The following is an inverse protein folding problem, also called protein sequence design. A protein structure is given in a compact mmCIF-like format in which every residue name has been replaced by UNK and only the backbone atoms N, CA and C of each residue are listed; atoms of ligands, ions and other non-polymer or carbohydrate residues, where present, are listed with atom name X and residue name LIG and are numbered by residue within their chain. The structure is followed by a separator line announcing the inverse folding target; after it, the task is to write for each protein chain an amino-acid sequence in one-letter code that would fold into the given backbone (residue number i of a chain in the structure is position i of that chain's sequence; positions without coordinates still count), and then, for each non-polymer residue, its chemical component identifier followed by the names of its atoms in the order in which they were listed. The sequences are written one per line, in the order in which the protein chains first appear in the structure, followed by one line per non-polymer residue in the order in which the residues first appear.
data_IF_118196801878
#
_entry.id   IF_118196801878
#
_cell.length_a   1.000
_cell.length_b   1.000
_cell.length_c   1.000
_cell.angle_alpha   90.00
_cell.angle_beta   90.00
_cell.angle_gamma   90.00
#
_symmetry.space_group_name_H-M   'P 1'
#
loop_
_entity.id
_entity.type
_entity.pdbx_description
1 polymer ?
#
# COMPACT_ATOMS: atom_id res chain seq x y z
N UNK A 1 25.93 23.75 -17.55
CA UNK A 1 25.97 22.90 -16.28
C UNK A 1 25.04 23.16 -15.41
N UNK A 2 23.94 22.34 -15.49
CA UNK A 2 22.90 21.77 -14.45
C UNK A 2 23.08 20.96 -13.79
N UNK A 3 23.70 21.27 -12.10
CA UNK A 3 24.08 20.11 -10.91
C UNK A 3 22.57 19.12 -11.44
N UNK A 4 22.90 17.93 -11.06
CA UNK A 4 21.66 16.95 -10.88
C UNK A 4 21.01 17.24 -9.64
N UNK A 5 20.35 17.56 -8.91
CA UNK A 5 19.99 16.98 -7.77
C UNK A 5 20.21 15.94 -7.50
N UNK A 6 20.88 15.52 -5.96
CA UNK A 6 20.66 13.65 -5.71
C UNK A 6 18.80 13.71 -5.48
N UNK A 7 18.25 12.95 -6.30
CA UNK A 7 17.08 12.33 -6.06
C UNK A 7 17.30 11.73 -4.24
N UNK A 8 16.57 12.42 -3.39
CA UNK A 8 16.05 12.19 -2.04
C UNK A 8 15.26 11.15 -2.02
N UNK A 9 16.14 10.01 -1.97
CA UNK A 9 15.38 8.32 -1.80
C UNK A 9 15.45 8.50 0.13
N UNK A 10 14.58 8.71 0.22
CA UNK A 10 14.89 8.11 2.15
C UNK A 10 14.75 6.88 1.71
N UNK A 11 15.82 6.27 2.16
CA UNK A 11 15.70 4.93 3.11
C UNK A 11 14.71 4.92 4.12
N UNK A 12 13.49 3.58 4.02
CA UNK A 12 12.31 3.71 4.67
C UNK A 12 13.13 3.46 6.18
N UNK A 13 12.70 4.16 7.00
CA UNK A 13 13.48 3.75 8.64
C UNK A 13 12.52 2.62 9.06
N UNK A 14 13.22 1.95 10.01
CA UNK A 14 11.96 0.47 10.45
C UNK A 14 10.95 0.84 11.13
N UNK A 15 10.77 1.65 11.14
CA UNK A 15 9.56 2.10 12.14
C UNK A 15 8.50 2.45 11.00
N UNK A 16 8.74 3.12 10.21
CA UNK A 16 8.21 3.62 8.52
C UNK A 16 8.17 1.89 7.97
N UNK A 17 8.43 1.06 7.97
CA UNK A 17 8.58 -0.39 7.20
C UNK A 17 7.30 -1.08 8.17
N UNK A 18 7.46 -1.34 9.27
CA UNK A 18 6.60 -1.67 10.81
C UNK A 18 5.51 -1.42 10.14
N UNK A 19 4.84 -0.49 10.16
CA UNK A 19 3.85 0.28 9.96
C UNK A 19 3.07 0.28 8.45
N UNK A 20 3.96 0.64 7.37
CA UNK A 20 3.39 -0.33 6.19
C UNK A 20 2.57 -1.74 6.33
N UNK A 21 4.01 -2.18 7.08
CA UNK A 21 3.55 -3.92 6.59
C UNK A 21 1.76 -3.90 8.48
N UNK A 22 1.88 -3.04 9.05
CA UNK A 22 0.77 -3.17 9.81
C UNK A 22 -0.81 -2.41 8.68
N UNK A 23 -0.31 -1.57 8.18
CA UNK A 23 -1.38 -1.21 7.26
C UNK A 23 -1.74 -2.24 5.83
N UNK A 24 -0.87 -2.70 5.41
CA UNK A 24 -1.20 -3.64 4.50
C UNK A 24 -2.27 -5.08 5.13
N UNK A 25 -1.59 -5.47 6.29
CA UNK A 25 -2.24 -6.66 7.16
C UNK A 25 -3.71 -5.90 7.55
N UNK A 26 -3.85 -4.92 8.21
CA UNK A 26 -5.34 -4.26 8.33
C UNK A 26 -6.14 -4.67 6.66
N UNK A 27 -5.59 -4.10 5.29
CA UNK A 27 -6.31 -3.53 4.38
C UNK A 27 -6.13 -5.30 3.64
N UNK A 28 -5.62 -6.34 3.60
CA UNK A 28 -5.87 -7.59 3.82
C UNK A 28 -7.12 -8.32 4.39
N UNK A 29 -7.38 -8.11 5.87
CA UNK A 29 -7.92 -8.20 6.36
C UNK A 29 -9.40 -7.79 6.00
N UNK A 30 -9.48 -6.59 5.85
CA UNK A 30 -10.83 -6.05 5.42
C UNK A 30 -11.30 -7.10 3.67
N UNK A 31 -10.25 -6.66 3.04
CA UNK A 31 -10.67 -7.69 1.57
C UNK A 31 -11.41 -9.03 1.86
N UNK A 32 -10.31 -10.10 3.15
CA UNK A 32 -10.92 -11.41 3.62
C UNK A 32 -11.99 -10.74 4.10
N UNK A 33 -12.69 -9.88 4.30
CA UNK A 33 -14.07 -10.12 5.90
C UNK A 33 -15.20 -9.25 4.48
N UNK A 34 -14.92 -8.90 2.99
CA UNK A 34 -15.86 -8.43 2.10
C UNK A 34 -16.23 -9.69 1.17
N UNK A 35 -14.56 -10.48 0.76
CA UNK A 35 -14.58 -11.35 -0.11
C UNK A 35 -14.68 -10.93 -1.61
N UNK A 36 -14.14 -11.76 -1.97
CA UNK A 36 -13.75 -11.84 -3.24
C UNK A 36 -14.74 -11.07 -4.49
N UNK A 37 -15.71 -11.17 -4.69
CA UNK A 37 -16.61 -10.47 -5.50
C UNK A 37 -17.59 -9.42 -5.15
N UNK A 38 -18.01 -9.59 -4.01
CA UNK A 38 -18.64 -8.28 -2.85
C UNK A 38 -19.75 -8.34 -3.96
N UNK A 39 -21.11 -8.20 -2.66
CA UNK A 39 -22.08 -8.68 -3.15
C UNK A 39 -23.09 -6.97 -3.72
N UNK A 40 -22.58 -5.58 -3.53
CA UNK A 40 -23.39 -4.99 -4.05
C UNK A 40 -22.03 -3.91 -5.21
N UNK A 41 -22.76 -3.19 -5.18
CA UNK A 41 -21.55 -2.00 -6.07
C UNK A 41 -20.81 -1.49 -5.04
N UNK A 42 -21.43 -0.88 -3.95
CA UNK A 42 -20.25 -0.87 -2.68
C UNK A 42 -19.66 -1.52 -2.43
N UNK A 43 -19.74 -2.58 -1.84
CA UNK A 43 -18.31 -3.59 -1.67
C UNK A 43 -17.82 -3.49 -2.74
N UNK A 44 -17.70 -4.10 -4.34
CA UNK A 44 -17.02 -4.13 -5.35
C UNK A 44 -16.03 -2.42 -5.59
N UNK A 45 -16.81 -1.44 -5.08
CA UNK A 45 -16.09 -0.12 -5.07
C UNK A 45 -15.37 -0.29 -4.00
N UNK A 46 -15.23 -0.68 -2.69
CA UNK A 46 -14.55 -0.73 -1.41
C UNK A 46 -12.94 -1.45 -1.60
N UNK A 47 -13.51 -3.14 -2.56
CA UNK A 47 -12.71 -4.04 -3.13
C UNK A 47 -11.57 -3.39 -3.90
N UNK A 48 -11.65 -2.56 -4.86
CA UNK A 48 -10.85 -2.15 -5.90
C UNK A 48 -10.42 -1.02 -5.19
N UNK A 49 -11.11 -0.01 -4.29
CA UNK A 49 -10.01 0.83 -3.61
C UNK A 49 -9.07 -0.11 -2.52
N UNK A 50 -9.26 -0.94 -1.59
CA UNK A 50 -8.20 -1.99 -0.60
C UNK A 50 -7.65 -1.88 -1.14
N UNK A 51 -7.74 -2.78 -2.88
CA UNK A 51 -6.53 -3.22 -3.63
C UNK A 51 -5.22 -2.45 -3.94
N UNK A 52 -6.21 -1.22 -4.26
CA UNK A 52 -5.23 -0.50 -4.90
C UNK A 52 -4.26 0.05 -4.03
N UNK A 53 -4.85 0.40 -2.83
CA UNK A 53 -4.33 0.75 -1.44
C UNK A 53 -3.12 -0.28 -0.77
N UNK A 54 -3.13 -1.62 -1.19
CA UNK A 54 -2.67 -2.36 -1.17
C UNK A 54 -1.07 -2.46 -1.81
N UNK A 55 -1.45 -1.96 -3.42
CA UNK A 55 -0.39 -2.19 -4.41
C UNK A 55 0.16 -1.14 -3.86
N UNK A 56 -0.15 0.40 -3.62
CA UNK A 56 0.61 1.53 -3.05
C UNK A 56 1.55 1.35 -1.98
N UNK A 57 1.27 0.69 -0.90
CA UNK A 57 1.81 0.23 0.28
C UNK A 57 2.79 -0.77 0.12
N UNK A 58 2.48 -2.14 -0.78
CA UNK A 58 3.58 -2.68 -1.05
C UNK A 58 4.70 -2.30 -2.15
N UNK A 59 4.52 -1.91 -2.91
CA UNK A 59 5.20 -0.67 -3.94
C UNK A 59 6.25 0.06 -2.87
N UNK A 60 5.65 0.85 -2.05
CA UNK A 60 6.69 1.81 -0.96
C UNK A 60 7.61 0.76 0.16
N UNK A 61 6.96 -0.35 0.40
CA UNK A 61 8.27 -1.15 0.81
C UNK A 61 8.87 -1.83 0.06
N UNK A 62 8.76 -1.98 -1.12
CA UNK A 62 9.89 -2.74 -1.94
C UNK A 62 10.58 -1.78 -2.59
N UNK A 63 10.47 -0.49 -2.90
CA UNK A 63 10.95 0.45 -3.19
C UNK A 63 12.32 1.35 -1.89
N UNK A 64 12.07 0.73 -1.17
CA UNK A 64 12.85 0.55 0.31
C UNK A 64 14.40 -0.49 0.64
N UNK A 65 14.02 -1.29 0.05
CA UNK A 65 15.05 -2.42 -0.16
C UNK A 65 15.95 -2.53 -1.10
#
# INVERSE_FOLDING_TARGET
MHAQSPAFSPRLTPAVARRLEEEIAVLEKRLRQIGPDGDCGYEKALIRFFEQQLGMRRSLLQSAD
#
